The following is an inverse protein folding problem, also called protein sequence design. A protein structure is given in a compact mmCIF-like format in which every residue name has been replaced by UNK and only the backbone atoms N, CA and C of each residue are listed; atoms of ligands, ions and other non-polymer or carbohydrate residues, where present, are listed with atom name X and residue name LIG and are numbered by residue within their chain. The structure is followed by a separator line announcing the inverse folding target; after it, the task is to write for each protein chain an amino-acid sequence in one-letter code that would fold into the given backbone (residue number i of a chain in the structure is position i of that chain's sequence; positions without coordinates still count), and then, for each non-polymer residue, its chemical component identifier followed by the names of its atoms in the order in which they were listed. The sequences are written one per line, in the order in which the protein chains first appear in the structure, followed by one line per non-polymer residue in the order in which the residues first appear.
data_IF_148006906349
#
_entry.id   IF_148006906349
#
_cell.length_a   1.000
_cell.length_b   1.000
_cell.length_c   1.000
_cell.angle_alpha   90.00
_cell.angle_beta   90.00
_cell.angle_gamma   90.00
#
_symmetry.space_group_name_H-M   'P 1'
#
loop_
_entity.id
_entity.type
_entity.pdbx_description
1 polymer ?
#
# COMPACT_ATOMS: atom_id res chain seq x y z
N UNK A 1 -15.43 11.71 -4.36
CA UNK A 1 -15.11 10.26 -5.14
C UNK A 1 -14.14 9.49 -4.44
N UNK A 2 -14.83 8.00 -4.26
CA UNK A 2 -14.29 7.56 -3.27
C UNK A 2 -12.98 6.09 -4.63
N UNK A 3 -11.64 5.78 -4.43
CA UNK A 3 -11.04 5.05 -5.15
C UNK A 3 -11.84 3.83 -5.25
N UNK A 4 -11.57 3.11 -6.23
CA UNK A 4 -12.44 1.48 -6.67
C UNK A 4 -11.40 0.75 -5.85
N UNK A 5 -10.00 0.74 -5.71
CA UNK A 5 -9.88 0.42 -4.72
C UNK A 5 -8.51 1.18 -4.28
N UNK A 6 -7.65 0.94 -3.21
CA UNK A 6 -6.19 2.16 -3.14
C UNK A 6 -5.66 0.57 -2.92
N UNK A 7 -4.25 1.36 -3.02
CA UNK A 7 -2.78 0.79 -2.98
C UNK A 7 -2.25 0.75 -1.96
N UNK A 8 -1.71 0.38 -0.75
CA UNK A 8 -1.29 0.78 0.60
C UNK A 8 0.36 0.04 0.58
N UNK A 9 1.35 0.54 0.71
CA UNK A 9 2.89 0.18 0.54
C UNK A 9 2.78 0.31 2.44
N UNK A 10 4.07 -0.41 2.70
CA UNK A 10 5.04 -0.10 3.79
C UNK A 10 5.69 1.07 3.39
N UNK A 11 6.39 1.98 4.66
CA UNK A 11 6.87 3.10 4.32
C UNK A 11 8.29 2.54 4.78
N UNK A 12 9.66 3.09 4.22
CA UNK A 12 10.97 2.20 5.11
C UNK A 12 10.69 3.54 6.67
N UNK A 13 10.96 3.14 7.61
CA UNK A 13 11.02 3.43 9.12
C UNK A 13 12.02 3.53 9.57
N UNK A 14 13.28 4.34 9.91
CA UNK A 14 14.59 4.46 9.82
C UNK A 14 15.27 3.91 11.41
N UNK A 15 13.72 4.13 12.32
CA UNK A 15 13.89 2.98 13.59
C UNK A 15 12.76 2.66 13.64
N UNK A 16 12.16 1.62 14.71
CA UNK A 16 11.27 1.02 14.77
C UNK A 16 10.49 1.77 15.75
N UNK A 17 9.86 2.84 16.13
CA UNK A 17 9.55 3.91 17.28
C UNK A 17 9.28 3.12 18.10
N UNK A 18 9.23 3.12 19.55
CA UNK A 18 8.68 2.69 20.50
C UNK A 18 7.29 2.61 21.22
N UNK A 19 7.21 3.60 19.91
CA UNK A 19 5.43 4.22 20.21
C UNK A 19 4.45 2.46 19.68
N UNK A 20 3.45 2.63 19.92
CA UNK A 20 2.65 1.72 19.46
C UNK A 20 1.92 1.74 17.87
N UNK A 21 1.94 3.24 17.36
CA UNK A 21 1.05 3.56 16.53
C UNK A 21 2.52 4.31 15.93
N UNK A 22 2.52 4.00 14.75
CA UNK A 22 3.35 4.93 13.35
C UNK A 22 3.06 5.50 12.13
N UNK A 23 3.29 6.45 11.73
CA UNK A 23 2.98 6.42 10.48
C UNK A 23 3.72 6.02 9.41
N UNK A 24 3.66 4.59 9.17
CA UNK A 24 4.24 3.41 8.69
C UNK A 24 3.40 3.13 7.30
N UNK A 25 2.49 3.55 6.77
CA UNK A 25 2.05 3.48 5.01
C UNK A 25 1.31 4.29 4.48
N UNK A 26 1.36 4.20 3.54
CA UNK A 26 0.69 5.01 2.51
C UNK A 26 0.20 4.10 1.67
N UNK A 27 -1.39 4.97 1.32
CA UNK A 27 -2.62 4.60 0.41
C UNK A 27 -2.74 6.02 -0.61
N UNK A 28 -2.46 4.84 -1.78
CA UNK A 28 -2.79 5.88 -2.84
C UNK A 28 -3.78 5.23 -3.97
N UNK A 29 -4.56 5.78 -4.90
CA UNK A 29 -5.43 5.67 -5.66
C UNK A 29 -4.27 5.92 -7.33
N UNK A 30 -4.44 4.47 -8.02
CA UNK A 30 -3.60 4.54 -8.78
C UNK A 30 -4.03 4.98 -10.15
N UNK A 31 -5.01 5.82 -9.75
CA UNK A 31 -5.83 6.71 -11.24
C UNK A 31 -4.89 8.29 -11.31
N UNK A 32 -4.67 8.06 -10.18
CA UNK A 32 -3.36 9.45 -9.97
C UNK A 32 -2.20 9.31 -10.56
N UNK A 33 -1.77 8.08 -10.94
CA UNK A 33 -0.06 8.04 -11.36
C UNK A 33 -0.54 8.04 -13.15
N UNK A 34 -0.04 8.56 -13.42
CA UNK A 34 -0.56 9.37 -14.98
C UNK A 34 0.73 9.63 -16.37
N UNK A 35 0.64 9.18 -17.18
CA UNK A 35 1.32 9.36 -18.08
C UNK A 35 1.90 11.09 -18.13
N UNK A 36 3.10 11.25 -18.17
CA UNK A 36 3.71 12.56 -18.84
C UNK A 36 3.48 13.36 -17.33
N UNK A 37 3.20 12.91 -16.23
CA UNK A 37 3.60 13.35 -14.70
C UNK A 37 4.56 12.88 -14.06
N UNK A 38 4.42 11.57 -14.19
CA UNK A 38 5.21 10.42 -13.20
C UNK A 38 6.00 9.82 -14.38
N UNK A 39 7.41 9.00 -14.08
CA UNK A 39 7.84 8.43 -14.25
C UNK A 39 7.42 7.22 -14.87
N UNK A 40 7.86 6.38 -15.48
CA UNK A 40 7.73 4.86 -16.38
C UNK A 40 7.58 3.91 -15.14
N UNK A 41 8.62 3.81 -14.11
CA UNK A 41 8.33 2.70 -13.29
C UNK A 41 7.08 2.65 -12.36
N UNK A 42 6.90 4.33 -11.98
CA UNK A 42 5.77 4.39 -11.26
C UNK A 42 4.65 3.97 -12.12
N UNK A 43 4.38 3.90 -13.55
CA UNK A 43 3.33 3.81 -14.21
C UNK A 43 2.78 1.98 -14.54
N UNK A 44 4.15 1.46 -14.54
CA UNK A 44 4.66 0.26 -14.61
C UNK A 44 4.00 -0.62 -12.72
N UNK A 45 4.65 -0.06 -11.60
CA UNK A 45 3.49 -0.68 -10.34
C UNK A 45 2.46 0.01 -10.40
N UNK A 46 2.09 0.95 -11.11
CA UNK A 46 0.76 1.36 -11.13
C UNK A 46 -0.24 0.15 -11.28
N UNK A 47 0.28 -0.15 -12.96
CA UNK A 47 -0.11 -1.11 -13.75
C UNK A 47 -0.67 -2.61 -13.21
N UNK A 48 0.60 -2.79 -12.54
CA UNK A 48 0.92 -4.37 -12.42
C UNK A 48 -0.26 -4.47 -10.97
N UNK A 49 -0.30 -3.31 -10.07
CA UNK A 49 -1.87 -3.00 -9.10
C UNK A 49 -2.73 -2.97 -9.86
N UNK A 50 -3.37 -2.51 -10.55
CA UNK A 50 -4.34 -2.34 -11.44
C UNK A 50 -4.50 -3.49 -11.73
N UNK A 51 -3.88 -4.30 -12.15
CA UNK A 51 -4.14 -6.23 -12.66
C UNK A 51 -4.72 -6.37 -11.68
N UNK A 52 -3.53 -7.26 -10.59
CA UNK A 52 -4.45 -7.37 -9.68
C UNK A 52 -5.39 -7.35 -8.81
N UNK A 53 -5.86 -5.99 -8.54
CA UNK A 53 -6.94 -5.78 -8.26
C UNK A 53 -8.10 -5.82 -9.39
N UNK A 54 -8.03 -6.07 -10.49
CA UNK A 54 -9.09 -6.87 -11.18
C UNK A 54 -9.72 -8.49 -11.34
N UNK A 55 -8.35 -9.18 -11.02
CA UNK A 55 -8.34 -10.57 -10.60
C UNK A 55 -9.21 -10.88 -8.86
N UNK A 56 -8.75 -9.38 -8.36
CA UNK A 56 -9.25 -9.55 -6.84
C UNK A 56 -10.58 -8.45 -6.88
N UNK A 57 -11.54 -8.71 -7.27
CA UNK A 57 -12.57 -7.23 -7.19
C UNK A 57 -12.89 -7.14 -5.95
N UNK A 58 -12.94 -8.18 -5.19
CA UNK A 58 -13.62 -7.89 -3.64
C UNK A 58 -12.56 -7.08 -3.04
N UNK A 59 -11.34 -6.84 -3.00
CA UNK A 59 -10.38 -6.16 -2.23
C UNK A 59 -10.22 -5.21 -2.56
N UNK A 60 -10.81 -4.03 -1.66
CA UNK A 60 -11.09 -2.43 -1.22
C UNK A 60 -9.34 -2.11 -1.06
N UNK A 61 -8.85 -3.07 -0.46
CA UNK A 61 -7.07 -2.54 -0.41
C UNK A 61 -6.43 -3.81 -0.62
N UNK A 62 -5.49 -2.96 -1.75
CA UNK A 62 -4.52 -4.29 -2.29
C UNK A 62 -3.04 -3.61 -1.45
N UNK A 63 -2.58 -4.48 -0.79
CA UNK A 63 -0.98 -4.36 -0.14
C UNK A 63 -0.02 -4.46 -1.43
N UNK A 64 0.82 -3.88 -1.56
CA UNK A 64 1.78 -3.89 -2.43
C UNK A 64 2.57 -5.40 -2.42
N UNK A 65 2.79 -5.51 -1.25
CA UNK A 65 3.17 -6.83 -1.15
C UNK A 65 2.60 -8.23 -1.65
N UNK A 66 1.02 -8.11 -1.20
CA UNK A 66 0.08 -9.07 -2.18
C UNK A 66 0.52 -9.33 -3.82
N UNK A 67 0.60 -7.74 -4.26
CA UNK A 67 1.15 -8.25 -6.14
C UNK A 67 2.25 -8.75 -5.98
N UNK A 68 3.64 -8.63 -5.02
CA UNK A 68 4.54 -9.39 -5.39
C UNK A 68 4.61 -11.11 -5.04
N UNK A 69 3.58 -11.06 -3.72
CA UNK A 69 3.20 -12.68 -4.33
C UNK A 69 2.54 -13.36 -5.29
N UNK A 70 1.53 -12.40 -5.56
CA UNK A 70 0.65 -13.04 -7.04
C UNK A 70 1.52 -13.11 -8.29
N UNK A 71 2.65 -12.54 -8.35
CA UNK A 71 3.43 -12.34 -9.28
C UNK A 71 4.71 -13.66 -9.29
N UNK A 72 4.63 -13.76 -8.21
CA UNK A 72 5.75 -15.32 -8.08
C UNK A 72 4.49 -16.32 -8.21
N UNK A 73 3.63 -16.67 -8.05
CA UNK A 73 2.64 -17.64 -7.93
C UNK A 73 2.24 -17.92 -9.59
N UNK A 74 2.00 -16.99 -10.45
CA UNK A 74 2.22 -16.65 -11.62
C UNK A 74 3.85 -17.08 -12.26
N UNK A 75 5.01 -17.64 -12.02
CA UNK A 75 5.65 -17.65 -12.14
C UNK A 75 7.06 -16.38 -12.77
N UNK A 76 6.23 -15.28 -12.38
CA UNK A 76 6.89 -13.80 -12.41
C UNK A 76 7.31 -13.37 -11.51
N UNK A 77 8.15 -12.15 -11.23
CA UNK A 77 8.48 -11.31 -10.73
C UNK A 77 8.82 -10.04 -10.87
N UNK A 78 9.38 -8.75 -10.37
CA UNK A 78 9.02 -7.85 -10.37
C UNK A 78 10.35 -7.23 -11.69
N UNK A 79 11.61 -8.04 -11.19
CA UNK A 79 12.77 -8.39 -12.02
C UNK A 79 12.52 -8.93 -13.41
N UNK A 80 11.98 -9.98 -13.88
CA UNK A 80 11.02 -10.47 -14.97
C UNK A 80 10.65 -9.81 -15.66
N UNK A 81 9.71 -8.68 -15.36
CA UNK A 81 8.86 -7.73 -15.39
C UNK A 81 10.33 -6.41 -16.16
N UNK A 82 11.10 -6.38 -15.71
CA UNK A 82 11.75 -5.07 -16.03
C UNK A 82 11.31 -3.55 -15.18
N UNK A 83 10.58 -3.69 -13.71
CA UNK A 83 9.72 -3.17 -13.13
C UNK A 83 10.81 -2.61 -12.19
N UNK A 84 11.23 -1.26 -11.93
CA UNK A 84 12.11 -0.95 -10.66
C UNK A 84 11.11 -0.27 -9.71
N UNK A 85 10.48 -1.71 -9.06
CA UNK A 85 9.54 -0.72 -8.31
C UNK A 85 9.92 -0.04 -7.01
N UNK A 86 11.47 -0.52 -6.48
CA UNK A 86 12.11 0.39 -4.87
C UNK A 86 12.20 1.66 -5.89
N UNK A 87 12.71 2.41 -6.94
CA UNK A 87 12.35 3.68 -7.00
C UNK A 87 10.87 4.08 -7.20
N UNK A 88 9.75 3.48 -7.28
CA UNK A 88 8.29 3.36 -7.19
C UNK A 88 7.83 3.63 -6.13
N UNK A 89 8.15 3.26 -5.50
CA UNK A 89 7.46 3.33 -3.61
C UNK A 89 8.54 4.22 -3.10
N UNK A 90 9.45 4.87 -3.55
CA UNK A 90 10.17 6.17 -3.20
C UNK A 90 9.83 7.11 -4.26
N UNK A 91 9.09 7.29 -5.01
CA UNK A 91 8.81 8.37 -5.51
C UNK A 91 7.08 8.61 -5.31
N UNK A 92 6.24 7.23 -4.97
CA UNK A 92 4.79 7.91 -5.14
C UNK A 92 4.30 8.69 -4.03
N UNK A 93 4.73 8.34 -2.49
CA UNK A 93 4.21 9.12 -1.46
C UNK A 93 4.54 10.90 -1.68
N UNK A 94 5.40 10.95 -2.42
CA UNK A 94 5.57 12.54 -2.76
C UNK A 94 5.04 13.01 -3.84
N UNK A 95 4.77 12.49 -4.46
CA UNK A 95 4.32 12.93 -5.95
C UNK A 95 2.97 12.29 -6.30
N UNK A 96 2.50 11.43 -5.78
CA UNK A 96 0.94 11.20 -5.81
C UNK A 96 -0.01 11.60 -4.80
N UNK A 97 -1.23 11.81 -5.30
CA UNK A 97 -2.32 12.26 -4.51
C UNK A 97 -2.15 10.95 -3.79
N UNK A 98 -2.74 10.75 -2.35
CA UNK A 98 -2.55 9.09 -1.03
C UNK A 98 -2.67 10.21 0.12
N UNK A 99 -3.03 9.37 1.05
CA UNK A 99 -2.61 9.34 2.47
C UNK A 99 -1.80 8.85 3.22
N UNK A 100 -1.01 9.58 4.13
CA UNK A 100 -0.35 8.87 4.69
C UNK A 100 -1.05 8.14 6.37
N UNK A 101 -0.59 6.89 6.51
CA UNK A 101 -1.61 6.21 7.06
C UNK A 101 -0.82 5.74 8.85
N UNK A 102 -1.38 6.32 9.83
CA UNK A 102 -0.71 5.97 11.05
C UNK A 102 -1.03 4.39 11.16
N UNK A 103 -0.24 3.66 11.30
CA UNK A 103 -1.01 1.89 11.40
C UNK A 103 -0.13 1.84 13.29
N UNK A 104 -0.80 0.44 13.59
CA UNK A 104 0.51 -0.05 14.45
C UNK A 104 1.79 -0.87 13.92
N UNK A 105 2.68 -1.36 15.05
CA UNK A 105 3.31 -2.09 14.39
C UNK A 105 2.97 -3.21 13.64
N UNK A 106 1.86 -3.78 14.26
CA UNK A 106 1.38 -5.47 14.28
C UNK A 106 1.01 -5.38 12.88
N UNK A 107 0.16 -4.33 12.11
CA UNK A 107 -0.65 -3.95 11.11
C UNK A 107 0.84 -4.04 9.92
N UNK A 108 1.59 -3.17 10.19
CA UNK A 108 2.70 -3.22 9.54
C UNK A 108 3.54 -4.18 9.50
N UNK A 109 3.83 -5.02 9.88
CA UNK A 109 4.70 -6.79 9.67
C UNK A 109 3.32 -7.37 9.08
N UNK A 110 2.02 -6.84 9.14
CA UNK A 110 1.57 -7.61 7.69
C UNK A 110 1.76 -6.66 6.32
N UNK A 111 1.59 -5.13 6.38
CA UNK A 111 1.67 -4.29 4.88
C UNK A 111 3.04 -4.86 3.99
N UNK A 112 4.11 -4.84 5.14
CA UNK A 112 5.02 -5.09 4.09
C UNK A 112 5.95 -5.86 3.62
N UNK A 113 5.14 -7.30 4.55
CA UNK A 113 5.60 -8.79 4.33
C UNK A 113 4.60 -9.40 2.87
N UNK A 114 5.66 -10.03 1.75
CA UNK A 114 5.73 -10.51 0.57
C UNK A 114 5.69 -12.43 0.93
N UNK A 115 6.05 -12.94 2.10
CA UNK A 115 6.08 -14.52 2.37
C UNK A 115 4.71 -14.70 2.66
N UNK A 116 5.25 -16.29 2.14
CA UNK A 116 3.82 -16.94 2.34
C UNK A 116 3.33 -17.46 3.45
N UNK A 117 4.71 -18.04 3.68
CA UNK A 117 4.18 -18.08 6.07
C UNK A 117 5.25 -16.78 6.82
N UNK A 118 4.47 -15.71 7.11
CA UNK A 118 5.78 -14.87 8.24
C UNK A 118 5.28 -15.64 9.72
N UNK A 119 6.89 -15.72 10.30
CA UNK A 119 6.92 -16.05 11.43
C UNK A 119 8.11 -14.77 12.09
N UNK A 120 7.13 -14.30 12.78
CA UNK A 120 8.08 -13.24 13.80
C UNK A 120 8.61 -13.91 14.79
N UNK A 121 10.09 -13.14 15.15
CA UNK A 121 10.80 -13.46 16.52
C UNK A 121 11.21 -12.30 17.23
N UNK A 122 10.60 -12.64 18.60
CA UNK A 122 10.89 -11.58 19.75
C UNK A 122 12.28 -11.72 20.31
N UNK A 123 12.67 -10.99 20.83
CA UNK A 123 13.77 -10.82 21.87
C UNK A 123 13.87 -11.28 23.04
N UNK A 124 12.94 -12.25 23.28
CA UNK A 124 12.79 -12.96 24.54
C UNK A 124 12.94 -14.73 24.35
N UNK A 125 13.17 -14.27 22.80
CA UNK A 125 13.52 -15.74 21.99
C UNK A 125 11.93 -16.56 21.67
N UNK A 126 10.77 -16.17 22.28
CA UNK A 126 9.57 -16.78 21.69
C UNK A 126 9.31 -16.64 19.92
N UNK A 127 8.34 -16.95 19.12
CA UNK A 127 7.85 -16.32 18.05
C UNK A 127 6.70 -17.03 17.71
N UNK A 128 5.84 -16.72 17.09
CA UNK A 128 4.52 -16.30 16.31
C UNK A 128 4.68 -16.65 14.55
N UNK A 129 3.45 -17.26 14.48
CA UNK A 129 3.39 -17.08 12.73
C UNK A 129 1.97 -16.24 12.72
N UNK A 130 2.51 -14.92 11.89
CA UNK A 130 1.27 -14.06 11.51
C UNK A 130 0.38 -15.09 10.40
N UNK A 131 -1.20 -14.56 10.89
CA UNK A 131 -2.22 -15.14 10.08
C UNK A 131 -2.72 -14.36 9.02
N UNK A 132 -2.87 -15.26 8.15
CA UNK A 132 -3.63 -14.71 6.85
C UNK A 132 -5.38 -14.11 7.17
N UNK A 133 -5.86 -14.50 8.25
CA UNK A 133 -7.30 -14.16 8.59
C UNK A 133 -6.66 -12.52 9.68
N UNK A 134 -5.58 -12.23 10.32
CA UNK A 134 -5.10 -11.32 10.59
C UNK A 134 -4.80 -10.24 9.65
N UNK A 135 -3.91 -10.88 8.58
CA UNK A 135 -3.76 -9.83 7.32
C UNK A 135 -4.98 -8.98 6.93
N UNK A 136 -6.32 -10.19 6.96
CA UNK A 136 -7.15 -9.99 6.39
C UNK A 136 -8.46 -8.30 7.20
N UNK A 137 -7.78 -8.67 8.45
CA UNK A 137 -8.26 -8.26 9.22
C UNK A 137 -8.09 -6.56 9.20
N UNK A 138 -6.29 -6.31 9.37
CA UNK A 138 -6.08 -5.67 8.79
C UNK A 138 -6.23 -4.60 7.74
N UNK A 139 -6.47 -5.53 6.35
CA UNK A 139 -7.04 -4.79 5.07
C UNK A 139 -8.39 -4.46 5.25
N UNK A 140 -9.20 -5.12 6.16
CA UNK A 140 -10.54 -4.25 6.05
C UNK A 140 -10.53 -3.32 7.08
N UNK A 141 -9.42 -3.00 8.13
CA UNK A 141 -9.59 -2.05 8.84
C UNK A 141 -9.13 -0.74 8.16
N UNK A 142 -8.32 -0.89 7.35
CA UNK A 142 -7.60 0.29 6.18
C UNK A 142 -8.98 0.73 5.27
N UNK A 143 -9.45 -0.65 5.01
CA UNK A 143 -10.35 -0.01 3.93
C UNK A 143 -11.41 1.28 4.97
N UNK A 144 -12.14 0.21 5.77
CA UNK A 144 -12.91 1.50 6.40
C UNK A 144 -11.96 2.80 6.73
N UNK A 145 -11.30 2.86 7.38
CA UNK A 145 -10.30 3.96 7.50
C UNK A 145 -10.25 4.85 6.33
N UNK A 146 -9.53 4.29 5.43
CA UNK A 146 -9.75 4.90 4.04
C UNK A 146 -11.06 5.39 3.88
N UNK A 147 -12.27 5.18 3.81
CA UNK A 147 -13.81 5.55 3.24
C UNK A 147 -13.91 6.51 3.95
N UNK A 148 -13.61 6.22 5.61
CA UNK A 148 -14.04 7.72 6.20
C UNK A 148 -12.63 8.80 5.73
N UNK A 149 -11.72 8.64 5.89
CA UNK A 149 -11.17 9.95 6.21
C UNK A 149 -10.87 10.46 4.45
N UNK A 150 -10.86 9.34 3.61
CA UNK A 150 -10.88 10.25 2.03
C UNK A 150 -11.33 11.40 1.70
N UNK A 151 -13.35 11.19 2.24
CA UNK A 151 -13.72 12.58 1.56
C UNK A 151 -13.81 13.79 1.97
N UNK A 152 -13.19 13.60 3.56
CA UNK A 152 -12.75 15.09 4.11
C UNK A 152 -11.51 15.66 3.89
N UNK A 153 -10.12 14.43 3.62
CA UNK A 153 -8.60 14.99 3.22
C UNK A 153 -9.17 15.79 1.56
N UNK A 154 -10.11 15.06 0.86
CA UNK A 154 -9.72 15.40 -0.69
C UNK A 154 -10.96 16.79 -0.58
N UNK A 155 -12.17 16.90 0.45
CA UNK A 155 -12.83 18.34 0.44
C UNK A 155 -11.58 19.40 0.91
N UNK A 156 -11.18 19.68 2.04
CA UNK A 156 -10.01 19.91 2.40
C UNK A 156 -8.65 20.51 1.04
N UNK A 157 -8.45 19.66 -0.02
CA UNK A 157 -7.44 19.93 -0.90
C UNK A 157 -8.58 20.89 -2.02
N UNK A 158 -9.86 20.86 -2.47
CA UNK A 158 -10.31 21.31 -3.27
C UNK A 158 -10.97 23.09 -2.38
N UNK A 159 -11.07 23.05 -1.20
CA UNK A 159 -11.43 24.51 -0.19
C UNK A 159 -9.91 25.17 -0.52
N UNK A 160 -8.94 24.75 -0.90
CA UNK A 160 -7.42 25.19 -0.82
C UNK A 160 -6.81 25.20 -1.89
N UNK A 161 -7.66 25.04 -3.00
CA UNK A 161 -7.50 25.03 -4.07
C UNK A 161 -6.06 24.47 -4.94
N UNK A 162 -6.29 23.48 -4.31
CA UNK A 162 -4.86 22.59 -4.85
C UNK A 162 -5.22 21.66 -5.68
N UNK A 163 -6.62 20.97 -5.19
CA UNK A 163 -7.25 20.38 -6.45
C UNK A 163 -8.39 21.02 -6.96
N UNK A 164 -8.22 20.79 -8.48
CA UNK A 164 -9.50 21.11 -9.31
C UNK A 164 -10.28 20.24 -9.56
N UNK A 165 -11.32 20.07 -9.57
CA UNK A 165 -12.56 19.30 -9.98
C UNK A 165 -12.73 19.66 -11.56
N UNK A 166 -12.05 19.53 -12.34
CA UNK A 166 -12.22 19.18 -13.52
C UNK A 166 -13.66 18.11 -14.35
#
# INVERSE_FOLDING_TARGET
MQPPFWVVHALDIDEWSTEAMVEGAFAFDTRFVKEGTHPPHALDVASCCRRYAREHPDQRVVFFTDVTRWLDEQGSSWAALEVDWLSALNYIPGNTLGLFMTVSRRALMHIGNAAIVHRVHYGDGSSEVLTEGERDAVRQALAEKLADDWPPFIRGLIDRGQLALG
#
